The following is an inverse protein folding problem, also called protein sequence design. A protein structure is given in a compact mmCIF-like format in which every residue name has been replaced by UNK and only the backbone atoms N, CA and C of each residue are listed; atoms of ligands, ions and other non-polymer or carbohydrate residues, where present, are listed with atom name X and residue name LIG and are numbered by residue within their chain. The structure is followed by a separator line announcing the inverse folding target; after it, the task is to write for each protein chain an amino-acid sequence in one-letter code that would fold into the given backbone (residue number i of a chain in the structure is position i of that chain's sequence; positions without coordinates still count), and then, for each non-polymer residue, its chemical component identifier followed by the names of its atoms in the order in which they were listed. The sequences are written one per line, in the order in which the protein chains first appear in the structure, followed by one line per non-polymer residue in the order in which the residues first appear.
data_IF_981327003640
#
_entry.id   IF_981327003640
#
_cell.length_a   1.000
_cell.length_b   1.000
_cell.length_c   1.000
_cell.angle_alpha   90.00
_cell.angle_beta   90.00
_cell.angle_gamma   90.00
#
_symmetry.space_group_name_H-M   'P 1'
#
loop_
_entity.id
_entity.type
_entity.pdbx_description
1 polymer ?
#
# COMPACT_ATOMS: atom_id res chain seq x y z
N UNK A 1 0.77 3.10 4.06
CA UNK A 1 -0.14 2.59 4.94
C UNK A 1 0.21 1.27 5.15
N UNK A 2 -0.41 0.69 6.07
CA UNK A 2 -0.65 -0.80 6.94
C UNK A 2 -1.77 -2.13 6.18
N UNK A 3 -1.10 -2.48 6.55
CA UNK A 3 -1.67 -3.53 5.93
C UNK A 3 -3.01 -3.99 6.94
N UNK A 4 -2.99 -3.43 8.03
CA UNK A 4 -4.40 -3.02 9.10
C UNK A 4 -5.40 -2.40 8.15
N UNK A 5 -5.01 -1.28 7.42
CA UNK A 5 -5.31 -0.34 7.47
C UNK A 5 -6.15 -0.70 6.27
N UNK A 6 -6.19 -1.38 5.42
CA UNK A 6 -6.58 -2.25 3.68
C UNK A 6 -7.88 -3.15 4.64
N UNK A 7 -7.23 -3.89 5.68
CA UNK A 7 -8.08 -4.67 6.26
C UNK A 7 -9.29 -4.29 7.30
N UNK A 8 -9.35 -3.01 7.56
CA UNK A 8 -9.79 -2.41 7.93
C UNK A 8 -11.31 -1.49 7.32
N UNK A 9 -10.43 -1.32 6.04
CA UNK A 9 -11.28 -0.50 5.00
C UNK A 9 -12.41 -1.94 4.30
N UNK A 10 -11.96 -3.00 4.07
CA UNK A 10 -12.74 -3.65 3.62
C UNK A 10 -13.74 -4.31 5.22
N UNK A 11 -13.42 -4.28 6.22
CA UNK A 11 -14.30 -4.96 7.37
C UNK A 11 -15.50 -3.78 7.10
N UNK A 12 -14.63 -2.23 7.21
CA UNK A 12 -16.14 -1.65 7.15
C UNK A 12 -16.56 -1.17 5.94
N UNK A 13 -16.38 -1.71 4.81
CA UNK A 13 -17.09 -1.78 3.44
C UNK A 13 -18.25 -2.81 3.60
N UNK A 14 -17.55 -3.94 4.18
CA UNK A 14 -18.47 -5.43 4.43
C UNK A 14 -19.80 -5.05 5.68
N UNK A 15 -19.34 -3.93 6.51
CA UNK A 15 -20.47 -3.82 7.64
C UNK A 15 -21.41 -2.34 6.61
N UNK A 16 -20.83 -1.43 5.58
CA UNK A 16 -22.41 -0.47 5.00
C UNK A 16 -23.14 -1.19 4.23
N UNK A 17 -22.72 -2.26 3.25
CA UNK A 17 -23.63 -3.31 2.84
C UNK A 17 -24.53 -4.19 4.07
N UNK A 18 -24.28 -4.23 5.18
CA UNK A 18 -25.36 -4.91 6.12
C UNK A 18 -26.24 -3.79 6.33
N UNK A 19 -26.10 -2.63 6.46
CA UNK A 19 -27.07 -1.70 7.15
C UNK A 19 -27.58 -0.53 6.12
N UNK A 20 -28.92 -0.74 5.64
CA UNK A 20 -29.45 0.34 4.92
C UNK A 20 -30.93 0.21 5.03
N UNK A 21 -31.45 1.23 6.21
CA UNK A 21 -33.06 1.36 5.82
C UNK A 21 -32.82 3.27 5.25
N UNK A 22 -34.22 3.21 4.63
CA UNK A 22 -33.97 5.01 4.28
C UNK A 22 -34.52 5.51 4.74
N UNK A 23 -34.32 7.11 4.91
CA UNK A 23 -34.25 8.04 6.17
C UNK A 23 -33.47 9.66 5.93
N UNK A 24 -34.65 10.08 4.93
CA UNK A 24 -34.73 11.63 4.23
C UNK A 24 -34.68 12.51 5.55
N UNK A 25 -33.81 12.94 5.65
CA UNK A 25 -34.27 14.44 5.87
C UNK A 25 -33.21 15.31 5.38
N UNK A 26 -33.39 17.14 5.11
CA UNK A 26 -32.78 18.11 4.87
C UNK A 26 -31.86 19.07 5.72
N UNK A 27 -30.80 19.15 5.59
CA UNK A 27 -29.84 20.40 5.99
C UNK A 27 -29.26 21.47 4.81
N UNK A 28 -28.87 22.62 5.39
CA UNK A 28 -28.73 23.64 3.90
C UNK A 28 -27.00 23.76 3.94
N UNK A 29 -27.17 24.39 3.15
CA UNK A 29 -25.76 25.18 2.58
C UNK A 29 -25.49 26.24 3.81
N UNK A 30 -24.10 26.39 3.34
CA UNK A 30 -23.15 27.39 3.75
C UNK A 30 -21.99 27.26 4.04
N UNK A 31 -20.43 27.15 3.50
CA UNK A 31 -20.37 28.26 2.43
C UNK A 31 -18.88 27.92 1.99
N UNK A 32 -18.20 28.81 1.13
CA UNK A 32 -16.26 28.93 0.38
C UNK A 32 -15.75 30.05 1.40
N UNK A 33 -14.65 29.70 1.25
CA UNK A 33 -13.45 29.97 -0.28
C UNK A 33 -12.82 29.23 -1.03
N UNK A 34 -11.94 28.40 -2.12
CA UNK A 34 -11.89 29.57 -3.06
C UNK A 34 -9.79 29.82 -2.55
N UNK A 35 -8.80 29.78 -3.22
CA UNK A 35 -8.54 29.84 -4.26
C UNK A 35 -7.38 28.37 -4.67
N UNK A 36 -6.87 27.97 -5.58
CA UNK A 36 -7.07 27.86 -7.04
C UNK A 36 -5.77 27.05 -7.91
N UNK A 37 -5.98 26.59 -8.99
CA UNK A 37 -4.67 25.58 -9.77
C UNK A 37 -5.00 25.27 -10.94
N UNK A 38 -4.99 26.08 -11.72
CA UNK A 38 -4.40 24.87 -13.79
C UNK A 38 -4.99 23.71 -13.74
N UNK A 39 -6.03 23.83 -14.68
CA UNK A 39 -5.77 23.12 -15.83
C UNK A 39 -5.34 21.94 -16.45
N UNK A 40 -6.12 20.77 -17.16
CA UNK A 40 -5.32 20.16 -18.43
C UNK A 40 -6.60 19.76 -18.76
N UNK A 41 -6.38 20.06 -20.22
CA UNK A 41 -7.66 19.53 -21.42
C UNK A 41 -7.01 17.97 -21.69
N UNK A 42 -7.72 16.89 -21.98
CA UNK A 42 -9.68 17.30 -22.89
C UNK A 42 -10.37 16.01 -23.24
N UNK A 43 -11.29 15.50 -23.22
CA UNK A 43 -12.41 15.09 -23.60
C UNK A 43 -13.63 15.50 -23.52
N UNK A 44 -14.58 15.45 -25.38
CA UNK A 44 -15.81 16.16 -24.49
C UNK A 44 -16.66 15.22 -25.95
N UNK A 45 -17.72 14.39 -26.06
CA UNK A 45 -18.55 13.98 -26.93
C UNK A 45 -20.37 14.00 -26.33
N UNK A 46 -20.86 15.24 -26.33
CA UNK A 46 -22.40 15.35 -26.14
C UNK A 46 -22.62 14.78 -27.25
N UNK A 47 -23.91 14.40 -27.02
CA UNK A 47 -24.92 14.08 -27.80
C UNK A 47 -24.98 12.97 -28.94
N UNK A 48 -26.10 12.47 -28.89
CA UNK A 48 -27.75 12.09 -28.79
C UNK A 48 -28.44 11.35 -29.67
N UNK A 49 -29.23 10.30 -29.29
CA UNK A 49 -30.23 9.73 -29.96
C UNK A 49 -31.72 9.90 -29.21
N UNK A 50 -32.64 10.33 -30.41
CA UNK A 50 -33.73 10.84 -29.40
C UNK A 50 -35.32 10.09 -30.07
N UNK A 51 -36.47 9.81 -29.61
CA UNK A 51 -37.39 9.87 -29.99
C UNK A 51 -38.16 8.34 -29.65
N UNK A 52 -39.83 8.86 -29.08
CA UNK A 52 -40.97 9.27 -29.21
C UNK A 52 -41.62 8.03 -29.59
N UNK A 53 -43.04 7.50 -29.94
CA UNK A 53 -44.36 8.73 -29.01
C UNK A 53 -44.59 7.73 -27.92
N UNK A 54 -46.33 8.07 -27.58
CA UNK A 54 -47.40 8.73 -27.38
C UNK A 54 -47.88 8.18 -26.43
N UNK A 55 -49.19 8.77 -25.72
CA UNK A 55 -49.59 10.35 -25.99
C UNK A 55 -51.20 10.11 -25.89
N UNK A 56 -52.03 10.30 -24.75
CA UNK A 56 -53.32 11.03 -24.65
C UNK A 56 -53.76 11.94 -23.46
N UNK A 57 -54.22 12.78 -23.39
CA UNK A 57 -55.25 13.60 -22.71
C UNK A 57 -56.61 13.36 -22.96
N UNK A 58 -57.57 13.94 -22.26
CA UNK A 58 -58.92 13.93 -22.05
C UNK A 58 -59.55 13.04 -20.90
N UNK A 59 -59.70 13.95 -19.80
CA UNK A 59 -61.02 15.15 -19.34
C UNK A 59 -62.54 14.32 -19.78
N UNK A 60 -63.08 14.32 -18.37
CA UNK A 60 -64.53 13.99 -18.40
C UNK A 60 -65.12 14.54 -16.60
N UNK A 61 -65.28 15.50 -16.32
CA UNK A 61 -66.04 16.62 -15.41
C UNK A 61 -67.21 15.17 -14.77
N UNK A 62 -67.51 16.34 -13.79
CA UNK A 62 -69.07 16.10 -12.93
C UNK A 62 -69.08 15.33 -12.32
N UNK A 63 -70.31 15.18 -11.39
CA UNK A 63 -70.87 14.16 -10.78
C UNK A 63 -71.40 14.56 -9.17
N UNK A 64 -71.81 15.75 -8.70
CA UNK A 64 -72.39 16.55 -7.51
C UNK A 64 -73.55 15.78 -7.22
N UNK A 65 -74.12 15.29 -6.15
CA UNK A 65 -75.32 15.49 -6.24
C UNK A 65 -75.77 15.36 -4.02
N UNK A 66 -75.97 16.55 -3.69
CA UNK A 66 -76.67 16.35 -2.45
C UNK A 66 -78.26 15.55 -2.10
N UNK A 67 -78.80 15.26 -1.65
CA UNK A 67 -80.29 14.84 -1.22
C UNK A 67 -80.44 15.13 0.01
N UNK A 68 -81.08 16.12 0.08
CA UNK A 68 -82.12 16.49 1.61
C UNK A 68 -83.33 15.88 1.32
N UNK A 69 -83.98 14.94 2.34
CA UNK A 69 -85.07 15.14 2.31
C UNK A 69 -85.62 15.53 3.78
N UNK A 70 -86.97 16.33 3.86
CA UNK A 70 -87.92 16.85 5.06
C UNK A 70 -89.16 15.92 4.91
N UNK A 71 -89.75 16.17 6.05
CA UNK A 71 -91.08 16.46 6.65
C UNK A 71 -91.98 15.67 6.05
N UNK A 72 -92.65 15.50 7.53
CA UNK A 72 -93.84 14.18 7.55
C UNK A 72 -94.65 14.73 9.02
N UNK A 73 -95.11 15.67 9.23
CA UNK A 73 -95.69 15.93 10.80
C UNK A 73 -97.21 15.68 10.55
N UNK A 74 -98.56 14.68 10.67
CA UNK A 74 -99.52 14.81 11.10
C UNK A 74 -99.99 13.85 12.50
N UNK A 75 -101.09 14.12 12.55
CA UNK A 75 -101.58 13.36 14.48
C UNK A 75 -102.98 13.01 14.00
N UNK A 76 -103.94 12.65 15.10
CA UNK A 76 -105.38 12.05 15.12
C UNK A 76 -104.98 10.91 14.11
N UNK A 77 -106.19 9.94 14.92
CA UNK A 77 -106.82 9.86 15.71
C UNK A 77 -107.38 8.70 16.12
N UNK A 78 -107.74 8.47 17.75
CA UNK A 78 -107.79 7.27 18.49
C UNK A 78 -109.36 6.81 17.50
N UNK A 79 -109.52 5.46 16.87
CA UNK A 79 -111.10 4.79 16.57
C UNK A 79 -110.56 3.60 17.48
N UNK A 80 -111.62 3.15 18.15
CA UNK A 80 -111.69 1.54 19.56
C UNK A 80 -112.74 0.37 18.17
N UNK A 81 -111.74 -0.33 18.48
CA UNK A 81 -112.95 -1.86 18.06
C UNK A 81 -113.12 -2.06 16.70
N UNK A 82 -112.77 -3.33 15.96
CA UNK A 82 -113.28 -4.33 16.04
C UNK A 82 -112.30 -5.61 15.63
N UNK A 83 -112.45 -6.46 16.61
CA UNK A 83 -111.80 -7.88 16.40
C UNK A 83 -112.45 -9.01 15.83
N UNK A 84 -112.05 -10.04 16.15
CA UNK A 84 -112.43 -11.11 15.31
C UNK A 84 -111.77 -11.49 13.77
N UNK A 85 -110.59 -12.35 14.23
CA UNK A 85 -110.51 -13.65 13.44
C UNK A 85 -109.77 -13.79 11.93
N UNK A 86 -108.39 -13.29 11.91
CA UNK A 86 -107.94 -13.70 11.09
C UNK A 86 -106.14 -13.54 11.36
N UNK A 87 -105.99 -13.86 12.47
CA UNK A 87 -104.23 -14.07 13.16
C UNK A 87 -103.56 -15.36 12.75
N UNK A 88 -104.02 -16.54 12.43
CA UNK A 88 -103.38 -17.65 12.29
C UNK A 88 -102.36 -17.93 11.31
N UNK A 89 -102.89 -18.21 9.63
CA UNK A 89 -101.70 -18.11 8.71
C UNK A 89 -101.11 -17.26 8.78
N UNK A 90 -100.83 -15.70 8.88
CA UNK A 90 -100.53 -14.79 9.34
C UNK A 90 -98.80 -14.76 9.79
N UNK A 91 -99.46 -15.55 10.92
CA UNK A 91 -98.25 -16.03 12.03
C UNK A 91 -97.45 -16.94 11.46
N UNK A 92 -97.94 -17.82 10.43
CA UNK A 92 -96.88 -18.79 10.11
C UNK A 92 -95.91 -18.56 8.89
N UNK A 93 -96.75 -17.94 8.03
CA UNK A 93 -96.10 -16.93 7.20
C UNK A 93 -94.63 -16.09 7.90
N UNK A 94 -94.67 -15.35 8.64
CA UNK A 94 -93.72 -14.32 9.09
C UNK A 94 -92.69 -15.79 9.59
N UNK A 95 -93.43 -16.79 10.50
CA UNK A 95 -92.46 -17.33 11.43
C UNK A 95 -91.30 -18.28 10.47
N UNK A 96 -92.06 -18.74 9.19
CA UNK A 96 -90.78 -19.31 7.92
C UNK A 96 -90.15 -18.22 7.29
N UNK A 97 -90.48 -16.62 7.38
CA UNK A 97 -89.46 -15.68 6.45
C UNK A 97 -88.76 -15.73 7.76
N UNK A 98 -89.01 -15.60 9.26
CA UNK A 98 -87.68 -15.15 10.23
C UNK A 98 -86.91 -16.76 10.56
N UNK A 99 -87.11 -17.83 10.13
CA UNK A 99 -86.26 -19.01 9.52
C UNK A 99 -85.32 -19.01 8.34
N UNK A 100 -85.72 -18.19 7.23
CA UNK A 100 -85.22 -18.57 6.06
C UNK A 100 -84.06 -17.26 6.50
N UNK A 101 -84.71 -15.46 6.90
CA UNK A 101 -83.88 -15.12 7.71
C UNK A 101 -82.64 -15.45 8.63
N UNK A 102 -82.62 -16.06 9.54
CA UNK A 102 -81.97 -16.41 9.84
C UNK A 102 -80.93 -17.61 9.58
N UNK A 103 -81.20 -18.83 8.69
CA UNK A 103 -80.57 -19.63 7.86
C UNK A 103 -79.66 -18.97 6.80
N UNK A 104 -80.00 -17.43 5.91
CA UNK A 104 -79.52 -16.84 5.21
C UNK A 104 -78.53 -16.29 6.09
N UNK A 105 -78.81 -15.44 7.35
CA UNK A 105 -77.72 -14.88 8.26
C UNK A 105 -76.35 -15.85 8.31
N UNK A 106 -77.00 -17.16 8.86
CA UNK A 106 -76.13 -18.08 9.50
C UNK A 106 -75.11 -18.62 8.41
N UNK A 107 -75.76 -19.04 7.21
CA UNK A 107 -74.91 -19.37 5.36
C UNK A 107 -74.18 -17.99 5.79
N UNK A 108 -74.26 -16.61 5.48
CA UNK A 108 -73.66 -15.75 5.21
C UNK A 108 -72.29 -15.32 6.07
N UNK A 109 -72.54 -16.01 7.61
CA UNK A 109 -71.46 -15.98 8.63
C UNK A 109 -70.53 -16.99 8.00
N UNK A 110 -70.86 -18.14 7.89
CA UNK A 110 -70.39 -19.43 7.38
C UNK A 110 -69.59 -18.57 6.14
N UNK A 111 -69.84 -18.51 5.17
CA UNK A 111 -69.49 -17.87 4.13
C UNK A 111 -68.30 -16.74 4.49
N UNK A 112 -68.46 -15.64 5.67
CA UNK A 112 -67.47 -15.13 5.43
C UNK A 112 -66.48 -15.54 6.56
N UNK A 113 -66.70 -16.73 7.61
CA UNK A 113 -65.48 -17.31 7.89
C UNK A 113 -64.74 -18.36 6.94
N UNK A 114 -65.17 -18.91 6.23
CA UNK A 114 -64.50 -19.80 5.06
C UNK A 114 -63.50 -18.48 4.45
N UNK A 115 -64.20 -17.87 3.71
CA UNK A 115 -62.98 -16.65 3.41
C UNK A 115 -62.03 -15.84 4.15
N UNK A 116 -62.21 -15.62 5.45
CA UNK A 116 -61.24 -15.47 6.21
C UNK A 116 -60.70 -15.96 6.26
N UNK A 117 -60.76 -17.53 6.68
CA UNK A 117 -59.64 -18.66 6.83
C UNK A 117 -59.06 -18.43 5.53
N UNK A 118 -59.29 -18.93 4.44
CA UNK A 118 -58.94 -18.88 3.16
C UNK A 118 -57.83 -17.91 2.71
N UNK A 119 -58.33 -16.63 2.75
CA UNK A 119 -57.41 -15.75 2.91
C UNK A 119 -56.34 -15.66 4.35
N UNK A 120 -56.56 -15.78 5.26
CA UNK A 120 -55.60 -16.16 5.89
C UNK A 120 -54.25 -17.26 5.67
N UNK A 121 -55.06 -18.20 5.10
CA UNK A 121 -53.75 -18.82 5.05
C UNK A 121 -53.30 -19.07 3.21
N UNK A 122 -54.52 -18.05 2.51
CA UNK A 122 -53.27 -17.54 1.46
C UNK A 122 -52.06 -16.57 1.67
N UNK A 123 -52.32 -15.79 2.42
CA UNK A 123 -51.70 -14.65 2.70
C UNK A 123 -50.16 -15.48 3.56
N UNK A 124 -50.60 -16.44 4.72
CA UNK A 124 -49.09 -16.91 5.28
C UNK A 124 -48.65 -17.65 4.10
N UNK A 125 -49.44 -18.36 2.70
CA UNK A 125 -48.29 -19.20 2.37
C UNK A 125 -47.55 -18.45 1.06
N UNK A 126 -47.91 -17.20 0.84
CA UNK A 126 -47.41 -16.03 0.01
C UNK A 126 -45.82 -15.17 0.98
N UNK A 127 -46.18 -14.82 2.05
CA UNK A 127 -45.04 -14.80 2.84
C UNK A 127 -44.26 -15.61 3.39
N UNK A 128 -44.25 -17.10 3.36
CA UNK A 128 -43.29 -17.86 3.62
C UNK A 128 -42.90 -17.85 1.99
N UNK A 129 -43.39 -17.55 0.68
CA UNK A 129 -42.15 -17.71 -0.32
C UNK A 129 -41.65 -16.76 -0.35
N UNK A 130 -42.00 -15.69 0.10
CA UNK A 130 -41.27 -13.96 0.25
C UNK A 130 -40.19 -14.17 1.34
N UNK A 131 -40.09 -14.59 1.95
CA UNK A 131 -39.46 -15.02 2.76
C UNK A 131 -38.23 -16.19 2.58
N UNK A 132 -38.88 -17.41 1.97
CA UNK A 132 -37.91 -17.82 1.14
C UNK A 132 -36.54 -17.61 0.21
N UNK A 133 -37.29 -16.73 -0.67
CA UNK A 133 -36.89 -15.90 -2.00
C UNK A 133 -35.55 -14.88 -0.98
N UNK A 134 -36.13 -14.21 -0.26
CA UNK A 134 -35.28 -13.41 0.24
C UNK A 134 -34.27 -14.10 1.19
N UNK A 135 -34.74 -15.69 1.69
CA UNK A 135 -33.28 -15.78 2.15
C UNK A 135 -32.86 -16.68 1.61
N UNK A 136 -32.45 -17.43 0.25
CA UNK A 136 -31.42 -17.97 -0.57
C UNK A 136 -31.17 -16.58 -1.19
N UNK A 137 -31.26 -15.46 -1.41
CA UNK A 137 -30.67 -14.68 -2.10
C UNK A 137 -29.89 -13.85 -1.13
N UNK A 138 -30.24 -13.91 0.29
CA UNK A 138 -28.91 -13.50 1.10
C UNK A 138 -27.96 -14.20 1.36
N UNK A 139 -28.20 -15.86 1.52
CA UNK A 139 -27.46 -16.96 1.20
C UNK A 139 -26.49 -17.08 0.23
N UNK A 140 -26.79 -16.80 -0.93
CA UNK A 140 -26.23 -16.63 -2.66
C UNK A 140 -25.35 -15.44 -2.14
N UNK A 141 -25.38 -14.19 -1.60
CA UNK A 141 -24.76 -13.39 -1.38
C UNK A 141 -23.44 -13.41 -0.68
N UNK A 142 -24.31 -13.96 0.96
CA UNK A 142 -23.13 -14.68 1.82
C UNK A 142 -22.20 -15.49 1.57
N UNK A 143 -22.68 -16.41 0.93
CA UNK A 143 -21.66 -17.40 -0.03
C UNK A 143 -20.54 -16.66 -0.95
N UNK A 144 -20.84 -15.89 -1.93
CA UNK A 144 -20.31 -15.26 -2.88
C UNK A 144 -19.13 -14.31 -1.90
N UNK A 145 -19.67 -13.55 -1.91
CA UNK A 145 -18.81 -12.76 -0.44
C UNK A 145 -17.74 -13.38 0.41
N UNK A 146 -17.83 -14.77 1.07
CA UNK A 146 -16.91 -15.81 1.46
C UNK A 146 -15.93 -15.97 0.37
N UNK A 147 -16.55 -16.47 -0.58
CA UNK A 147 -15.69 -17.09 -1.58
C UNK A 147 -14.83 -16.15 -1.93
N UNK A 148 -14.68 -14.74 -2.25
CA UNK A 148 -14.00 -14.06 -2.64
C UNK A 148 -13.27 -13.40 -1.28
N UNK A 149 -13.52 -13.64 0.13
CA UNK A 149 -12.82 -13.11 1.06
C UNK A 149 -11.83 -13.78 1.23
N UNK A 150 -12.05 -15.31 1.08
CA UNK A 150 -10.89 -16.67 0.84
C UNK A 150 -9.68 -16.10 -0.18
N UNK A 151 -10.12 -16.00 -1.10
CA UNK A 151 -9.34 -15.55 -2.45
C UNK A 151 -8.25 -14.46 -2.13
N UNK A 152 -9.08 -13.24 -1.59
CA UNK A 152 -8.44 -12.05 -0.82
C UNK A 152 -7.55 -12.72 0.37
N UNK A 153 -7.66 -13.27 1.28
CA UNK A 153 -6.87 -13.86 2.53
C UNK A 153 -5.96 -14.38 1.99
N UNK A 154 -6.14 -15.88 0.64
CA UNK A 154 -4.69 -16.62 0.26
C UNK A 154 -3.97 -15.45 -0.42
N UNK A 155 -4.32 -14.35 -0.91
CA UNK A 155 -3.49 -13.40 -2.11
C UNK A 155 -2.67 -12.51 -0.90
N UNK A 156 -3.07 -12.34 0.47
CA UNK A 156 -2.47 -11.23 1.39
C UNK A 156 -1.44 -12.15 2.19
N UNK A 157 -1.87 -13.97 2.20
CA UNK A 157 -0.93 -14.30 3.21
C UNK A 157 0.31 -14.85 2.34
N UNK A 158 0.20 -14.97 1.06
CA UNK A 158 1.36 -15.25 0.56
C UNK A 158 2.39 -13.85 -0.09
N UNK A 159 1.37 -12.68 -0.50
CA UNK A 159 2.03 -11.55 -0.10
C UNK A 159 3.03 -11.27 1.19
N UNK A 160 2.38 -11.13 1.96
CA UNK A 160 3.34 -11.40 3.59
C UNK A 160 4.29 -12.37 3.55
N UNK A 161 4.27 -13.90 2.91
CA UNK A 161 5.32 -14.30 2.98
C UNK A 161 6.47 -14.07 1.89
N UNK A 162 5.93 -13.49 0.68
CA UNK A 162 6.89 -13.12 0.02
C UNK A 162 7.71 -11.93 0.03
N UNK A 163 7.43 -10.90 1.24
CA UNK A 163 7.87 -9.41 1.73
C UNK A 163 8.49 -10.27 2.77
N UNK A 164 8.61 -11.08 3.76
CA UNK A 164 9.58 -11.74 4.46
C UNK A 164 10.51 -12.56 3.46
N UNK A 165 10.41 -13.55 2.68
CA UNK A 165 11.19 -13.80 1.78
C UNK A 165 12.50 -12.71 1.54
N UNK A 166 12.08 -11.28 0.79
CA UNK A 166 12.50 -10.48 0.59
C UNK A 166 13.41 -9.75 1.57
N UNK A 167 13.11 -9.83 2.39
CA UNK A 167 13.73 -9.30 4.10
C UNK A 167 14.93 -10.21 3.94
N UNK A 168 14.62 -11.37 3.94
CA UNK A 168 15.70 -12.25 3.98
C UNK A 168 16.60 -12.56 3.10
N UNK A 169 16.58 -11.81 1.73
CA UNK A 169 17.48 -11.52 0.90
C UNK A 169 18.27 -10.36 1.18
N UNK A 170 17.45 -9.49 0.84
CA UNK A 170 18.27 -8.09 1.54
C UNK A 170 19.65 -8.41 2.66
N UNK A 171 18.90 -9.12 4.25
CA UNK A 171 20.07 -9.34 5.02
C UNK A 171 21.09 -10.09 4.69
N UNK A 172 20.47 -10.84 3.57
CA UNK A 172 21.98 -11.95 3.25
C UNK A 172 22.80 -11.08 2.20
N UNK A 173 22.28 -10.05 1.52
CA UNK A 173 22.72 -9.24 0.46
C UNK A 173 23.73 -8.44 1.63
N UNK A 174 23.25 -7.35 2.02
CA UNK A 174 23.74 -6.22 2.98
C UNK A 174 24.70 -7.23 4.31
N UNK A 175 24.78 -8.66 4.19
CA UNK A 175 25.83 -9.08 4.84
C UNK A 175 26.78 -9.32 3.84
N UNK A 176 26.89 -9.90 2.87
CA UNK A 176 28.01 -10.05 1.83
C UNK A 176 28.73 -8.85 1.68
N UNK A 177 28.03 -7.50 1.53
CA UNK A 177 28.34 -6.19 1.12
C UNK A 177 29.03 -5.76 2.36
N UNK A 178 28.69 -5.80 3.24
CA UNK A 178 29.63 -5.58 4.49
C UNK A 178 31.06 -6.35 4.87
N UNK A 179 30.82 -7.65 4.27
CA UNK A 179 32.14 -8.50 4.38
C UNK A 179 32.92 -7.72 3.68
N UNK A 180 32.67 -7.91 2.25
CA UNK A 180 33.05 -6.84 0.91
C UNK A 180 34.21 -5.83 1.36
N UNK A 181 33.37 -4.97 1.89
CA UNK A 181 33.72 -3.95 1.90
C UNK A 181 35.08 -3.92 3.33
N UNK A 182 34.39 -4.60 4.42
CA UNK A 182 36.15 -4.97 5.19
C UNK A 182 37.61 -5.47 4.73
N UNK A 183 36.92 -6.61 3.99
CA UNK A 183 38.10 -7.37 2.84
C UNK A 183 38.82 -5.74 1.80
N UNK A 184 37.89 -4.86 1.35
CA UNK A 184 38.39 -3.51 0.37
C UNK A 184 39.36 -2.64 1.50
N UNK A 185 38.40 -2.53 2.60
CA UNK A 185 39.28 -1.33 3.58
C UNK A 185 40.44 -1.98 4.10
N UNK A 186 40.96 -3.60 4.03
CA UNK A 186 41.74 -3.89 4.75
C UNK A 186 43.32 -4.08 3.14
N UNK A 187 42.61 -4.64 2.11
CA UNK A 187 43.48 -4.72 1.04
C UNK A 187 43.86 -2.43 0.89
N UNK A 188 43.35 -1.81 1.11
CA UNK A 188 43.98 -0.16 1.11
C UNK A 188 44.35 -0.17 2.15
N UNK A 189 44.35 -0.51 3.44
CA UNK A 189 45.49 -0.60 4.16
C UNK A 189 46.95 -0.86 3.92
N UNK A 190 46.83 -2.44 3.61
CA UNK A 190 48.21 -3.03 3.41
C UNK A 190 48.63 -2.82 2.45
N UNK A 191 47.82 -2.22 1.20
CA UNK A 191 48.90 -1.53 0.08
C UNK A 191 49.13 -0.18 0.40
N UNK A 192 48.67 0.53 1.05
CA UNK A 192 49.58 1.91 2.09
C UNK A 192 50.33 1.41 2.59
N UNK A 193 50.53 0.67 3.32
CA UNK A 193 51.72 0.05 4.25
C UNK A 193 52.62 -0.72 3.32
N UNK A 194 52.49 -0.97 2.30
CA UNK A 194 53.82 -1.47 1.15
C UNK A 194 54.32 -0.63 0.95
N UNK A 195 53.25 0.39 -0.02
CA UNK A 195 53.98 1.68 -0.11
C UNK A 195 54.78 2.57 0.81
N UNK A 196 54.40 2.45 2.30
CA UNK A 196 55.62 3.21 3.56
C UNK A 196 56.62 2.64 3.44
N UNK A 197 56.90 1.46 3.88
CA UNK A 197 57.88 0.68 3.49
C UNK A 197 59.06 0.86 2.17
N UNK A 198 58.47 0.71 1.11
CA UNK A 198 59.17 0.76 0.08
C UNK A 198 59.54 2.03 -0.06
N UNK A 199 59.00 3.38 0.42
CA UNK A 199 59.55 4.88 0.82
C UNK A 199 60.71 4.63 1.65
N UNK A 200 60.28 4.09 2.53
CA UNK A 200 61.76 3.94 3.50
C UNK A 200 62.47 2.81 3.55
N UNK A 201 62.44 1.91 2.22
CA UNK A 201 63.69 1.51 1.87
C UNK A 201 64.75 2.24 1.00
N UNK A 202 63.92 2.84 0.37
CA UNK A 202 64.99 3.81 -0.71
C UNK A 202 65.51 5.00 0.07
N UNK A 203 64.42 5.49 1.44
CA UNK A 203 65.13 6.89 1.77
C UNK A 203 66.90 6.06 2.08
N UNK A 204 66.83 4.69 3.07
CA UNK A 204 67.51 4.07 3.61
C UNK A 204 68.54 3.99 2.26
N UNK A 205 68.27 3.37 1.43
CA UNK A 205 69.02 3.36 0.31
C UNK A 205 70.05 4.54 -0.21
N UNK A 206 69.37 5.56 -0.58
CA UNK A 206 70.26 6.73 -0.37
C UNK A 206 70.94 7.21 0.53
N UNK A 207 70.95 7.18 1.91
CA UNK A 207 71.58 7.18 2.92
C UNK A 207 72.82 6.78 2.96
N UNK A 208 72.71 5.52 2.59
CA UNK A 208 73.73 4.04 2.60
C UNK A 208 74.80 4.52 1.72
N UNK A 209 74.15 5.00 0.17
CA UNK A 209 75.36 5.63 -0.83
C UNK A 209 75.79 6.71 -0.39
N UNK A 210 75.43 7.63 0.29
CA UNK A 210 75.99 8.97 0.97
C UNK A 210 76.97 8.87 1.78
N UNK A 211 76.44 7.64 2.56
CA UNK A 211 77.39 7.43 3.74
C UNK A 211 78.85 6.66 2.90
N UNK A 212 78.67 6.00 2.15
CA UNK A 212 79.67 5.11 1.06
C UNK A 212 80.46 6.02 0.61
N UNK A 213 79.87 7.21 -0.03
CA UNK A 213 80.49 7.90 -0.52
C UNK A 213 81.54 8.96 0.19
N UNK A 214 80.91 9.02 1.09
CA UNK A 214 82.00 9.74 2.00
C UNK A 214 83.41 8.69 2.56
N UNK A 215 83.19 7.62 2.79
CA UNK A 215 83.93 6.57 3.31
C UNK A 215 84.76 6.36 1.99
N UNK A 216 84.47 6.51 0.88
CA UNK A 216 85.70 6.33 -0.40
C UNK A 216 85.90 7.83 -0.49
N UNK A 217 85.82 8.68 -0.11
CA UNK A 217 86.71 10.31 -0.08
C UNK A 217 86.97 10.21 0.81
N UNK A 218 87.27 9.75 2.29
CA UNK A 218 88.16 9.05 2.80
C UNK A 218 89.32 8.14 2.48
N UNK A 219 89.16 7.03 2.05
CA UNK A 219 89.95 6.04 1.63
C UNK A 219 90.85 6.78 0.02
N UNK A 220 90.74 7.60 -0.70
CA UNK A 220 90.98 8.19 -1.74
C UNK A 220 92.26 9.22 -1.10
N UNK A 221 91.11 9.86 -0.07
CA UNK A 221 92.44 11.46 0.12
C UNK A 221 93.46 10.43 1.24
N UNK A 222 93.85 9.40 2.02
CA UNK A 222 94.23 8.26 2.56
C UNK A 222 95.69 7.84 1.54
N UNK A 223 95.03 7.27 0.25
CA UNK A 223 95.58 6.52 -0.77
C UNK A 223 96.87 7.80 -1.22
N UNK A 224 95.88 9.10 -1.28
CA UNK A 224 96.58 10.21 -1.85
C UNK A 224 97.86 10.78 -0.91
N UNK A 225 97.39 10.67 -0.08
CA UNK A 225 98.57 10.84 0.50
C UNK A 225 99.36 10.58 1.18
N UNK A 226 99.56 8.68 1.33
CA UNK A 226 100.89 7.25 1.09
C UNK A 226 101.36 7.91 -0.12
N UNK A 227 100.83 8.09 -1.44
CA UNK A 227 101.08 8.64 -2.29
C UNK A 227 102.51 9.64 -2.46
N UNK A 228 101.94 10.60 -1.84
CA UNK A 228 102.74 11.89 -1.84
C UNK A 228 103.78 12.05 -1.04
N UNK A 229 103.76 11.23 0.13
CA UNK A 229 104.95 10.27 0.90
C UNK A 229 105.87 9.33 -0.22
N UNK A 230 105.12 8.70 -0.66
CA UNK A 230 106.37 7.74 -0.71
C UNK A 230 107.10 8.70 -2.67
N UNK A 231 106.21 9.70 -3.33
CA UNK A 231 106.90 10.82 -4.16
C UNK A 231 108.33 11.42 -3.58
N UNK A 232 107.75 11.91 -2.66
CA UNK A 232 108.63 12.70 -1.37
C UNK A 232 110.40 12.12 -1.06
N UNK A 233 109.90 10.64 -0.41
CA UNK A 233 110.57 9.48 -0.19
C UNK A 233 111.92 9.11 -1.76
N UNK A 234 110.66 8.90 -3.08
CA UNK A 234 111.64 9.06 -4.18
C UNK A 234 112.64 9.99 -4.50
N UNK A 235 111.82 11.29 -4.33
CA UNK A 235 112.85 12.51 -4.75
C UNK A 235 113.73 12.55 -3.89
N UNK A 236 113.62 12.37 -2.60
CA UNK A 236 114.75 12.68 -1.34
C UNK A 236 116.25 11.82 -1.99
N UNK A 237 115.33 10.37 -2.19
CA UNK A 237 116.56 9.20 -2.69
C UNK A 237 117.47 9.73 -3.94
N UNK A 238 116.42 10.41 -4.94
CA UNK A 238 117.68 10.33 -6.47
C UNK A 238 118.03 11.57 -5.96
N UNK A 239 118.14 12.59 -4.55
CA UNK A 239 118.94 13.51 -4.51
C UNK A 239 120.09 12.83 -3.63
N UNK A 240 120.03 12.05 -2.97
CA UNK A 240 121.28 11.48 -2.17
C UNK A 240 122.38 10.71 -3.25
N UNK A 241 121.52 9.66 -3.91
CA UNK A 241 122.37 8.92 -4.64
C UNK A 241 122.78 9.84 -5.93
N UNK A 242 122.25 10.68 -6.57
CA UNK A 242 122.91 12.20 -7.50
C UNK A 242 124.00 12.88 -6.29
N UNK A 243 124.01 13.13 -5.12
CA UNK A 243 125.12 13.91 -4.58
C UNK A 243 126.49 12.90 -4.24
N UNK A 244 125.83 11.76 -3.98
CA UNK A 244 127.09 10.13 -3.48
C UNK A 244 127.50 10.04 -4.98
N UNK A 245 127.36 10.31 -6.32
CA UNK A 245 127.77 10.01 -7.44
C UNK A 245 128.98 11.04 -7.85
N UNK A 246 128.23 12.28 -7.37
CA UNK A 246 129.27 13.37 -7.56
C UNK A 246 129.99 13.20 -6.87
N UNK A 247 130.35 13.28 -5.40
CA UNK A 247 131.00 12.77 -4.66
C UNK A 247 132.20 11.76 -5.18
N UNK A 248 131.54 10.24 -5.57
CA UNK A 248 132.44 9.32 -6.35
C UNK A 248 133.06 10.10 -7.60
N UNK A 249 132.68 10.67 -8.33
CA UNK A 249 133.38 11.27 -9.21
C UNK A 249 134.62 12.44 -8.65
N UNK A 250 134.55 13.36 -7.78
CA UNK A 250 135.25 14.08 -7.11
C UNK A 250 136.50 13.56 -6.43
N UNK A 251 136.14 12.49 -5.38
CA UNK A 251 137.04 11.73 -4.99
C UNK A 251 137.78 10.48 -6.33
N UNK A 252 137.40 10.08 -7.11
CA UNK A 252 138.01 9.27 -8.53
C UNK A 252 139.21 10.22 -9.02
N UNK A 253 138.59 11.61 -9.36
CA UNK A 253 139.46 12.91 -10.64
C UNK A 253 140.90 13.62 -9.64
N UNK A 254 140.52 13.61 -8.00
CA UNK A 254 141.43 13.57 -6.76
C UNK A 254 142.31 12.36 -7.01
N UNK A 255 141.69 11.44 -7.11
CA UNK A 255 142.69 10.42 -6.65
C UNK A 255 143.72 10.09 -8.39
N UNK A 256 142.87 10.36 -9.02
CA UNK A 256 144.13 10.55 -10.43
C UNK A 256 144.38 12.03 -10.53
N UNK A 257 144.75 12.72 -9.67
CA UNK A 257 145.75 13.86 -9.61
C UNK A 257 147.32 13.58 -8.29
N UNK A 258 146.69 11.87 -8.05
CA UNK A 258 147.24 11.66 -6.48
C UNK A 258 148.45 10.75 -7.31
N UNK A 259 148.15 9.81 -8.54
CA UNK A 259 149.00 8.69 -8.31
C UNK A 259 148.56 8.93 -10.02
#
# INVERSE_FOLDING_TARGET
MSLSDLIFGFITVRNCLIMAPAGRKHTGKSGKPALEGQVSRAYDFDKEDKKDLSGSEEDAREGETTAIEKHGKKRSSTVITHGILEEDMGGEVQNMLERFGADINKALLAKKKRLEMYTKASLKTSNQKIEQVWKTQQEQRQKLSHEYSQQFLTLFQQWDMDIQKSEEQEEKLTNMFRQQQKVFQQARIVQSQRLKTIKQLYEQFLKNMEDLEKNHENLLTGAQNELRKEMAMLQKKIMMDTQQQEMASVRKSLQSMLF
#
